data_IF_876589326967
#
_entry.id   IF_876589326967
#
_cell.length_a   1.000
_cell.length_b   1.000
_cell.length_c   1.000
_cell.angle_alpha   90.00
_cell.angle_beta   90.00
_cell.angle_gamma   90.00
#
_symmetry.space_group_name_H-M   'P 1'
#
loop_
_entity.id
_entity.type
_entity.pdbx_description
1 polymer ?
#
# COMPACT_ATOMS: atom_id res chain seq x y z
N UNK A 1 10.65 -44.19 -43.33
CA UNK A 1 9.40 -43.06 -43.09
C UNK A 1 9.13 -43.19 -41.72
N UNK A 2 10.05 -44.32 -41.16
CA UNK A 2 9.64 -44.18 -39.17
C UNK A 2 10.02 -43.06 -38.69
N UNK A 3 11.59 -42.89 -39.00
CA UNK A 3 12.37 -41.98 -37.83
C UNK A 3 12.06 -40.46 -37.94
N UNK A 4 11.62 -39.93 -39.22
CA UNK A 4 11.33 -38.38 -38.97
C UNK A 4 9.60 -38.26 -38.02
N UNK A 5 9.46 -38.97 -37.50
CA UNK A 5 7.81 -39.10 -37.00
C UNK A 5 8.54 -38.51 -35.42
N UNK A 6 9.38 -40.30 -35.13
CA UNK A 6 9.98 -39.95 -33.81
C UNK A 6 10.74 -38.50 -33.35
N UNK A 7 11.32 -38.17 -34.45
CA UNK A 7 12.30 -36.48 -34.23
C UNK A 7 11.11 -35.54 -33.84
N UNK A 8 10.56 -35.27 -34.35
CA UNK A 8 9.34 -34.62 -34.12
C UNK A 8 8.46 -34.41 -33.09
N UNK A 9 8.49 -35.98 -32.98
CA UNK A 9 7.69 -36.18 -31.41
C UNK A 9 8.90 -35.73 -29.90
N UNK A 10 10.37 -35.95 -30.26
CA UNK A 10 11.08 -36.01 -29.29
C UNK A 10 11.22 -34.13 -29.38
N UNK A 11 11.32 -33.68 -31.02
CA UNK A 11 11.46 -32.29 -30.51
C UNK A 11 10.19 -31.32 -29.95
N UNK A 12 9.12 -31.84 -30.01
CA UNK A 12 7.47 -31.12 -29.65
C UNK A 12 7.75 -31.47 -27.95
N UNK A 13 8.22 -32.60 -27.59
CA UNK A 13 8.36 -33.01 -26.09
C UNK A 13 9.46 -32.09 -25.43
N UNK A 14 10.48 -32.26 -26.03
CA UNK A 14 11.60 -31.16 -25.57
C UNK A 14 11.44 -29.68 -25.43
N UNK A 15 10.24 -28.99 -26.67
CA UNK A 15 9.59 -27.50 -26.83
C UNK A 15 8.96 -27.76 -25.81
N UNK A 16 7.95 -29.00 -25.61
CA UNK A 16 6.72 -28.61 -24.11
C UNK A 16 7.45 -28.71 -23.02
N UNK A 17 8.56 -29.23 -22.80
CA UNK A 17 9.55 -29.66 -21.55
C UNK A 17 10.15 -27.94 -20.95
N UNK A 18 10.55 -27.56 -22.36
CA UNK A 18 11.20 -25.89 -22.22
C UNK A 18 10.28 -24.86 -21.78
N UNK A 19 9.02 -24.64 -22.37
CA UNK A 19 8.28 -24.47 -22.08
C UNK A 19 7.57 -23.99 -20.46
N UNK A 20 7.08 -25.74 -19.93
CA UNK A 20 7.11 -25.70 -18.69
C UNK A 20 7.77 -25.89 -17.93
N UNK A 21 9.18 -25.54 -18.39
CA UNK A 21 9.88 -25.46 -17.12
C UNK A 21 10.12 -23.27 -16.93
N UNK A 22 10.52 -23.01 -18.29
CA UNK A 22 10.07 -21.26 -17.99
C UNK A 22 9.05 -20.61 -17.39
N UNK A 23 7.36 -21.61 -17.40
CA UNK A 23 6.57 -21.24 -16.66
C UNK A 23 6.74 -21.60 -15.29
N UNK A 24 7.28 -22.35 -14.75
CA UNK A 24 7.49 -22.55 -13.39
C UNK A 24 8.37 -21.58 -12.75
N UNK A 25 9.41 -21.10 -13.96
CA UNK A 25 10.46 -20.57 -12.59
C UNK A 25 10.21 -18.89 -12.51
N UNK A 26 9.62 -18.66 -13.95
CA UNK A 26 9.07 -17.19 -13.99
C UNK A 26 7.87 -16.46 -12.65
N UNK A 27 7.06 -18.06 -12.04
CA UNK A 27 6.46 -18.09 -11.08
C UNK A 27 6.99 -18.04 -9.73
N UNK A 28 8.16 -18.45 -9.51
CA UNK A 28 9.05 -18.83 -8.18
C UNK A 28 9.43 -17.17 -8.18
N UNK A 29 10.64 -16.38 -9.49
CA UNK A 29 11.12 -15.81 -9.18
C UNK A 29 10.03 -13.98 -8.57
N UNK A 30 8.78 -14.82 -9.42
CA UNK A 30 7.94 -13.24 -8.79
C UNK A 30 7.43 -13.57 -7.45
N UNK A 31 7.28 -14.33 -6.94
CA UNK A 31 6.93 -14.90 -5.08
C UNK A 31 8.20 -14.32 -4.57
N UNK A 32 9.44 -15.15 -5.14
CA UNK A 32 10.84 -14.30 -4.03
C UNK A 32 10.64 -13.12 -4.01
N UNK A 33 10.66 -12.01 -5.17
CA UNK A 33 10.21 -10.81 -5.49
C UNK A 33 9.54 -10.16 -4.55
N UNK A 34 8.46 -10.66 -4.63
CA UNK A 34 7.19 -10.48 -3.36
C UNK A 34 7.47 -10.55 -2.08
N UNK A 35 8.22 -11.66 -1.61
CA UNK A 35 8.88 -11.52 -0.34
C UNK A 35 9.86 -10.88 -0.11
N UNK A 36 10.89 -10.50 -0.88
CA UNK A 36 11.63 -9.91 -0.56
C UNK A 36 11.44 -8.52 -0.48
N UNK A 37 10.16 -7.99 -1.24
CA UNK A 37 10.16 -6.41 -0.80
C UNK A 37 8.87 -6.28 0.52
N UNK A 38 8.63 -7.81 1.04
CA UNK A 38 7.97 -7.28 2.09
C UNK A 38 9.07 -7.51 3.20
N UNK A 39 9.91 -7.92 3.22
CA UNK A 39 11.02 -8.18 4.09
C UNK A 39 12.09 -6.82 4.10
N UNK A 40 11.96 -6.04 2.93
CA UNK A 40 13.33 -4.90 3.28
C UNK A 40 12.25 -3.59 4.18
N UNK A 41 13.20 -2.84 4.92
CA UNK A 41 12.87 -1.63 5.67
C UNK A 41 11.84 -1.03 4.67
N UNK A 42 10.81 -0.39 5.61
CA UNK A 42 9.85 0.61 5.16
C UNK A 42 10.91 2.26 5.04
N UNK A 43 11.69 2.37 5.91
CA UNK A 43 12.57 3.41 5.76
C UNK A 43 13.47 3.50 4.91
N UNK A 44 13.64 4.35 3.70
CA UNK A 44 15.01 4.36 2.84
C UNK A 44 15.36 5.96 2.73
N UNK A 45 16.77 5.75 2.67
CA UNK A 45 16.75 7.25 2.18
C UNK A 45 16.45 8.22 0.81
N UNK A 46 16.72 7.22 -0.19
CA UNK A 46 15.94 7.33 -1.42
C UNK A 46 15.03 8.15 -1.67
N UNK A 47 13.63 7.75 -0.66
CA UNK A 47 12.34 8.19 -0.60
C UNK A 47 12.35 9.24 0.04
N UNK A 48 12.81 9.54 1.08
CA UNK A 48 13.19 11.07 1.56
C UNK A 48 13.49 12.09 0.90
N UNK A 49 14.66 11.54 0.01
CA UNK A 49 15.52 12.43 -1.00
C UNK A 49 14.48 12.95 -1.87
N UNK A 50 13.73 12.01 -3.21
CA UNK A 50 13.08 11.97 -3.69
C UNK A 50 11.94 12.71 -3.58
N UNK A 51 11.59 13.25 -2.60
CA UNK A 51 10.17 13.41 -1.94
C UNK A 51 10.39 15.51 -2.00
N UNK A 52 11.99 15.28 -0.96
CA UNK A 52 12.04 16.34 -0.47
C UNK A 52 12.99 17.44 -1.40
N UNK A 53 13.58 16.54 -2.76
CA UNK A 53 13.63 17.35 -4.36
C UNK A 53 12.63 17.99 -4.97
N UNK A 54 11.95 17.50 -4.85
CA UNK A 54 10.58 18.23 -5.59
C UNK A 54 10.07 19.69 -4.87
N UNK A 55 9.97 20.36 -5.71
CA UNK A 55 9.99 21.56 -5.54
C UNK A 55 8.26 22.20 -5.42
N UNK A 56 7.09 20.84 -5.54
CA UNK A 56 5.90 21.15 -5.21
C UNK A 56 5.55 20.28 -4.50
N UNK A 57 6.22 19.68 -3.62
CA UNK A 57 5.94 19.34 -2.02
C UNK A 57 5.84 19.81 -1.21
N UNK A 58 4.22 19.82 -0.88
CA UNK A 58 3.90 21.08 0.29
C UNK A 58 4.10 20.52 1.68
N UNK A 59 5.24 19.33 2.00
CA UNK A 59 5.83 18.41 3.23
C UNK A 59 6.99 18.16 3.33
N UNK A 60 7.62 18.03 4.24
CA UNK A 60 8.74 17.35 4.12
C UNK A 60 9.25 16.09 4.75
N UNK A 61 9.58 15.16 3.83
CA UNK A 61 9.90 13.96 4.69
C UNK A 61 11.32 13.42 5.40
N UNK A 62 10.89 12.66 6.51
CA UNK A 62 11.71 12.35 7.67
C UNK A 62 11.66 10.94 7.66
N UNK A 63 12.80 10.62 8.48
CA UNK A 63 12.86 9.19 9.10
C UNK A 63 11.79 9.64 10.72
N UNK A 64 11.22 8.61 10.86
CA UNK A 64 10.56 8.60 11.92
C UNK A 64 10.97 7.39 12.79
N UNK A 65 11.28 7.35 14.23
CA UNK A 65 11.85 6.59 15.16
C UNK A 65 11.28 5.15 15.67
N UNK A 66 9.53 5.78 15.51
CA UNK A 66 8.85 4.51 15.49
C UNK A 66 8.86 3.78 14.81
N UNK A 67 9.23 3.63 13.25
CA UNK A 67 9.52 2.74 12.09
C UNK A 67 10.89 2.01 12.16
N UNK A 68 11.36 2.36 13.13
CA UNK A 68 12.71 2.15 12.95
C UNK A 68 13.01 0.83 12.52
N UNK A 69 13.99 0.24 11.45
CA UNK A 69 14.03 -1.05 11.72
C UNK A 69 12.89 -1.70 10.97
N UNK A 70 11.60 -1.10 10.90
CA UNK A 70 9.91 -2.14 10.53
C UNK A 70 10.40 -2.44 9.18
N UNK A 71 9.94 -3.48 9.16
CA UNK A 71 9.82 -4.05 7.43
C UNK A 71 8.60 -3.64 6.50
N UNK A 72 8.32 -3.74 5.63
CA UNK A 72 7.38 -3.32 4.80
C UNK A 72 6.07 -3.90 5.24
N UNK A 73 6.03 -5.25 5.31
CA UNK A 73 5.41 -6.00 5.95
C UNK A 73 4.23 -5.64 7.38
N UNK A 74 5.43 -5.05 8.06
CA UNK A 74 5.31 -5.01 9.49
C UNK A 74 4.07 -3.19 9.30
N UNK A 75 4.76 -2.28 8.69
CA UNK A 75 4.18 -1.10 8.15
C UNK A 75 2.42 -1.14 7.75
N UNK A 76 2.28 -2.45 6.64
CA UNK A 76 1.29 -2.69 6.28
C UNK A 76 -0.04 -3.02 7.08
N UNK A 77 0.18 -3.64 8.45
CA UNK A 77 -0.25 -3.88 9.49
C UNK A 77 -1.32 -2.97 9.94
N UNK A 78 -0.07 -1.53 10.24
CA UNK A 78 -1.19 -0.53 10.45
C UNK A 78 -1.83 0.24 9.80
N UNK A 79 -2.39 -0.55 8.26
CA UNK A 79 -3.42 0.23 7.84
C UNK A 79 -4.54 -0.75 7.14
N UNK A 80 -4.86 -1.08 8.43
CA UNK A 80 -6.31 -2.07 8.90
C UNK A 80 -7.26 -1.86 8.11
N UNK A 81 -7.17 -0.71 7.68
CA UNK A 81 -9.43 -0.07 7.63
C UNK A 81 -9.49 -0.71 5.97
N UNK A 82 -10.58 -1.48 6.00
CA UNK A 82 -11.69 -2.03 4.95
C UNK A 82 -12.54 -0.57 4.48
N UNK A 83 -12.51 -0.88 3.47
CA UNK A 83 -13.74 -0.29 2.67
C UNK A 83 -15.12 -0.26 3.27
N UNK A 84 -15.23 0.95 4.10
CA UNK A 84 -16.95 1.11 4.60
C UNK A 84 -17.86 0.56 3.47
N UNK A 85 -18.63 -0.68 3.65
CA UNK A 85 -20.32 -1.08 2.89
C UNK A 85 -20.89 0.02 2.60
N UNK A 86 -22.03 0.27 1.41
CA UNK A 86 -22.56 0.95 1.19
C UNK A 86 -23.75 0.72 1.97
N UNK A 87 -24.58 -0.03 2.36
CA UNK A 87 -25.23 -0.44 3.79
C UNK A 87 -25.02 0.15 5.27
N UNK A 88 -23.24 -0.14 5.50
CA UNK A 88 -23.18 0.42 7.03
C UNK A 88 -23.62 1.92 7.23
N UNK A 89 -23.97 2.92 5.87
CA UNK A 89 -24.50 3.75 5.87
C UNK A 89 -26.16 4.48 6.52
N UNK A 90 -26.47 2.83 6.38
CA UNK A 90 -27.85 2.86 6.51
C UNK A 90 -28.47 3.31 8.01
N UNK A 91 -29.06 4.51 8.43
CA UNK A 91 -29.31 4.94 8.83
C UNK A 91 -28.50 6.24 9.85
N UNK A 92 -27.71 6.54 9.23
CA UNK A 92 -26.93 7.88 9.55
C UNK A 92 -27.43 8.98 8.96
N UNK A 93 -27.77 9.94 10.10
CA UNK A 93 -28.66 10.95 9.68
C UNK A 93 -27.57 12.11 8.54
N UNK A 94 -27.97 12.47 7.05
CA UNK A 94 -28.03 13.33 6.46
C UNK A 94 -27.96 14.76 6.94
N UNK A 95 -26.95 15.78 7.72
CA UNK A 95 -27.63 17.10 7.88
C UNK A 95 -27.05 17.90 6.73
N UNK A 96 -28.28 18.79 6.09
CA UNK A 96 -28.23 19.60 5.01
C UNK A 96 -27.88 21.32 5.73
N UNK A 97 -27.35 22.11 4.91
CA UNK A 97 -26.73 23.46 5.15
C UNK A 97 -27.12 24.22 3.79
N UNK A 98 -27.42 25.53 3.93
CA UNK A 98 -27.49 26.76 2.80
C UNK A 98 -26.15 26.90 2.01
N UNK A 99 -26.04 27.10 0.63
CA UNK A 99 -25.04 27.31 0.16
C UNK A 99 -24.21 28.49 0.56
N UNK A 100 -25.60 29.91 0.88
CA UNK A 100 -24.79 30.73 1.60
C UNK A 100 -23.98 30.71 2.99
N UNK A 101 -24.17 29.52 3.98
CA UNK A 101 -23.90 29.57 4.92
C UNK A 101 -21.79 29.85 4.71
N UNK A 102 -21.55 30.87 5.26
CA UNK A 102 -20.23 31.26 5.78
C UNK A 102 -19.40 30.68 6.53
N UNK A 103 -18.47 29.86 5.84
CA UNK A 103 -17.67 28.67 6.80
C UNK A 103 -16.37 29.70 7.23
N UNK A 104 -15.89 28.90 8.01
CA UNK A 104 -14.78 29.58 8.67
C UNK A 104 -13.28 29.47 7.33
N UNK A 105 -12.33 30.55 7.27
CA UNK A 105 -10.97 30.13 6.42
C UNK A 105 -10.82 29.17 6.49
N UNK A 106 -10.23 28.38 8.16
CA UNK A 106 -9.51 27.56 9.32
C UNK A 106 -10.28 27.59 10.13
N UNK A 107 -10.14 25.93 10.44
CA UNK A 107 -11.14 25.12 11.77
C UNK A 107 -10.02 24.00 12.19
N UNK A 108 -10.14 25.02 13.58
CA UNK A 108 -9.45 23.83 14.70
C UNK A 108 -11.01 22.89 15.73
N UNK A 109 -11.03 22.34 15.77
CA UNK A 109 -12.03 21.05 16.34
C UNK A 109 -11.47 21.46 18.28
N UNK A 110 -10.26 21.51 18.02
CA UNK A 110 -9.90 21.57 19.93
C UNK A 110 -10.00 22.50 19.94
N UNK A 111 -9.62 24.11 19.24
CA UNK A 111 -9.98 25.36 19.56
C UNK A 111 -11.73 25.23 19.58
N UNK A 112 -12.65 24.91 19.10
CA UNK A 112 -14.11 25.12 18.97
C UNK A 112 -14.46 24.78 19.94
N UNK A 113 -14.39 23.07 20.41
CA UNK A 113 -14.40 22.63 21.55
C UNK A 113 -13.48 22.56 23.09
N UNK A 114 -12.75 23.37 23.49
CA UNK A 114 -11.76 23.21 24.38
C UNK A 114 -11.68 22.56 25.64
N UNK A 115 -12.91 22.64 26.07
CA UNK A 115 -13.21 21.40 26.95
C UNK A 115 -13.51 20.15 26.95
N UNK A 116 -13.29 19.92 25.21
CA UNK A 116 -13.75 18.48 25.27
C UNK A 116 -12.02 17.85 25.50
N UNK A 117 -11.43 17.29 26.61
CA UNK A 117 -10.37 16.80 26.42
C UNK A 117 -9.68 16.00 25.39
N UNK A 118 -10.95 14.97 25.09
CA UNK A 118 -10.68 13.75 23.93
C UNK A 118 -10.54 14.17 22.39
N UNK A 119 -10.88 14.88 22.30
CA UNK A 119 -10.43 15.62 20.65
C UNK A 119 -9.24 15.92 20.62
N UNK A 120 -8.01 16.25 21.96
CA UNK A 120 -6.82 16.61 21.61
C UNK A 120 -5.95 15.10 21.76
N UNK A 121 -6.56 14.15 22.05
CA UNK A 121 -6.02 13.34 22.71
C UNK A 121 -5.66 12.17 21.63
N UNK A 122 -3.73 12.15 21.35
CA UNK A 122 -3.60 11.13 20.81
C UNK A 122 -3.65 9.41 20.99
N UNK A 123 -4.60 8.84 20.54
CA UNK A 123 -4.45 7.10 20.93
C UNK A 123 -3.39 6.42 20.42
N UNK A 124 -2.31 5.79 20.74
CA UNK A 124 -2.00 4.60 20.31
C UNK A 124 -2.25 3.00 19.99
N UNK A 125 -2.84 2.70 18.72
CA UNK A 125 -2.61 1.36 18.42
C UNK A 125 -0.80 0.85 17.83
N UNK A 126 -0.46 0.21 18.76
CA UNK A 126 0.68 -0.35 17.91
C UNK A 126 0.55 -2.11 17.53
#
# INVERSE_FOLDING_TARGET
MADSCCIRLHLLASVFLLLFSSFNLQGIAAENLSKQKLTSLILQNEIVKEVNENPNAGWKAAFNDRFANATVAEFKRLLGVIQTPKTAYLGVPIVRHDLSLKLPKEFDARTAWSHCTSIRRILGRF
#
